data_IF_535737816553
#
_entry.id   IF_535737816553
#
_cell.length_a   1.000
_cell.length_b   1.000
_cell.length_c   1.000
_cell.angle_alpha   90.00
_cell.angle_beta   90.00
_cell.angle_gamma   90.00
#
_symmetry.space_group_name_H-M   'P 1'
#
loop_
_entity.id
_entity.type
_entity.pdbx_description
1 polymer ?
#
# COMPACT_ATOMS: atom_id res chain seq x y z
N UNK A 1 25.74 -2.27 -3.14
CA UNK A 1 24.90 -2.33 -3.70
C UNK A 1 24.07 -1.72 -4.58
N UNK A 2 23.47 -2.27 -5.76
CA UNK A 2 23.09 -1.68 -7.08
C UNK A 2 22.15 -0.11 -6.54
N UNK A 3 22.29 1.02 -7.61
CA UNK A 3 21.48 1.73 -7.42
C UNK A 3 20.40 1.29 -8.20
N UNK A 4 19.39 1.94 -7.13
CA UNK A 4 18.04 1.45 -7.25
C UNK A 4 17.14 2.13 -8.64
N UNK A 5 17.63 3.00 -9.11
CA UNK A 5 17.15 3.44 -10.17
C UNK A 5 17.53 3.26 -11.58
N UNK A 6 18.68 2.40 -11.57
CA UNK A 6 18.81 1.32 -12.69
C UNK A 6 17.98 0.18 -12.87
N UNK A 7 17.40 -0.56 -11.63
CA UNK A 7 16.73 -1.69 -11.69
C UNK A 7 15.24 -1.13 -11.41
N UNK A 8 14.99 0.21 -11.42
CA UNK A 8 13.26 0.67 -11.35
C UNK A 8 13.12 0.70 -13.37
N UNK A 9 11.95 0.16 -13.27
CA UNK A 9 11.09 0.72 -14.66
C UNK A 9 10.58 -0.65 -15.09
N UNK A 10 9.74 -2.04 -14.28
CA UNK A 10 9.42 -2.90 -15.03
C UNK A 10 8.04 -2.87 -13.93
N UNK A 11 6.90 -3.10 -13.66
CA UNK A 11 5.79 -3.29 -12.95
C UNK A 11 5.74 -4.79 -12.90
N UNK A 12 5.95 -5.02 -11.54
CA UNK A 12 6.22 -6.33 -11.07
C UNK A 12 4.11 -6.89 -10.46
N UNK A 13 4.12 -7.65 -10.40
CA UNK A 13 2.62 -7.84 -9.93
C UNK A 13 2.98 -7.92 -8.19
N UNK A 14 2.40 -7.04 -7.57
CA UNK A 14 2.41 -6.98 -6.14
C UNK A 14 0.90 -7.34 -5.44
N UNK A 15 0.68 -7.31 -4.35
CA UNK A 15 -0.54 -8.03 -3.42
C UNK A 15 -1.26 -6.97 -3.64
N UNK A 16 -1.29 -6.09 -4.23
CA UNK A 16 -2.33 -4.93 -4.13
C UNK A 16 -2.83 -5.86 -5.99
N UNK A 17 -2.88 -5.99 -6.72
CA UNK A 17 -3.32 -6.94 -7.84
C UNK A 17 -3.04 -8.33 -7.37
N UNK A 18 -3.15 -8.48 -6.75
CA UNK A 18 -3.17 -10.47 -6.32
C UNK A 18 -4.68 -10.01 -5.58
N UNK A 19 -4.66 -9.20 -4.60
CA UNK A 19 -6.75 -8.74 -3.89
C UNK A 19 -7.61 -8.26 -4.92
N UNK A 20 -6.93 -7.74 -6.05
CA UNK A 20 -7.64 -7.59 -7.01
C UNK A 20 -8.51 -8.66 -7.81
N UNK A 21 -7.13 -9.22 -8.37
CA UNK A 21 -7.55 -10.63 -9.19
C UNK A 21 -8.20 -11.62 -7.98
N UNK A 22 -8.22 -11.74 -7.07
CA UNK A 22 -8.90 -12.23 -6.07
C UNK A 22 -10.76 -11.87 -5.69
N UNK A 23 -10.50 -10.55 -5.59
CA UNK A 23 -11.69 -10.09 -5.52
C UNK A 23 -12.93 -10.48 -6.96
N UNK A 24 -12.41 -9.81 -8.13
CA UNK A 24 -12.74 -10.42 -9.31
C UNK A 24 -13.22 -11.60 -9.90
N UNK A 25 -12.41 -12.66 -9.39
CA UNK A 25 -12.65 -13.92 -8.93
C UNK A 25 -13.80 -14.21 -8.36
N UNK A 26 -13.74 -13.87 -7.25
CA UNK A 26 -14.97 -13.81 -6.10
C UNK A 26 -15.89 -13.46 -6.74
N UNK A 27 -15.88 -12.76 -7.45
CA UNK A 27 -17.33 -11.68 -7.97
C UNK A 27 -17.87 -12.76 -9.09
N UNK A 28 -17.24 -13.23 -9.62
CA UNK A 28 -17.55 -14.10 -10.86
C UNK A 28 -18.12 -15.52 -10.30
N UNK A 29 -17.71 -16.01 -9.30
CA UNK A 29 -17.65 -17.46 -8.65
C UNK A 29 -18.80 -17.69 -7.61
N UNK A 30 -18.72 -16.47 -6.94
CA UNK A 30 -19.64 -16.19 -6.10
C UNK A 30 -19.02 -17.06 -4.91
N UNK A 31 -19.78 -18.46 -3.55
CA UNK A 31 -19.27 -18.84 -2.88
C UNK A 31 -18.37 -19.95 -2.85
N UNK A 32 -17.77 -20.40 -4.25
CA UNK A 32 -17.08 -21.41 -4.74
C UNK A 32 -15.72 -21.68 -3.88
N UNK A 33 -15.95 -22.86 -3.35
CA UNK A 33 -14.08 -22.76 -3.39
C UNK A 33 -13.48 -22.59 -4.17
N UNK A 34 -12.15 -22.05 -3.51
CA UNK A 34 -10.94 -21.57 -4.49
C UNK A 34 -9.69 -22.37 -3.94
N UNK A 35 -8.60 -22.53 -4.51
CA UNK A 35 -7.43 -22.70 -4.86
C UNK A 35 -6.43 -22.39 -5.26
N UNK A 36 -5.65 -21.68 -3.98
CA UNK A 36 -4.71 -20.94 -4.58
C UNK A 36 -3.59 -21.52 -4.94
N UNK A 37 -2.29 -21.09 -5.79
CA UNK A 37 -0.88 -22.23 -6.27
C UNK A 37 -0.09 -21.06 -6.51
N UNK A 38 1.03 -21.44 -6.22
CA UNK A 38 2.31 -20.92 -6.60
C UNK A 38 3.44 -21.78 -7.05
N UNK A 39 4.39 -21.31 -8.03
CA UNK A 39 5.23 -21.70 -8.49
C UNK A 39 6.56 -21.20 -8.61
N UNK A 40 7.32 -21.55 -8.67
CA UNK A 40 8.68 -20.74 -8.85
C UNK A 40 9.72 -21.37 -9.67
N UNK A 41 10.79 -20.82 -10.77
CA UNK A 41 11.16 -20.78 -11.43
C UNK A 41 12.89 -21.36 -10.37
N UNK A 42 13.27 -22.52 -10.61
CA UNK A 42 14.69 -22.67 -9.90
C UNK A 42 15.71 -21.99 -10.75
N UNK A 43 16.79 -21.54 -10.32
CA UNK A 43 18.03 -21.15 -10.73
C UNK A 43 18.00 -19.52 -11.96
N UNK A 44 16.53 -19.21 -11.67
CA UNK A 44 15.70 -17.93 -12.39
C UNK A 44 17.11 -17.30 -13.47
N UNK A 45 17.51 -16.50 -12.69
CA UNK A 45 19.18 -15.71 -13.84
C UNK A 45 19.78 -16.84 -14.34
N UNK A 46 20.17 -17.72 -13.85
CA UNK A 46 21.34 -18.56 -14.61
C UNK A 46 20.51 -19.47 -15.66
N UNK A 47 19.50 -19.18 -15.97
CA UNK A 47 18.86 -19.49 -17.23
C UNK A 47 18.51 -18.64 -18.37
N UNK A 48 18.82 -17.26 -18.11
CA UNK A 48 19.37 -17.02 -19.00
C UNK A 48 20.90 -16.39 -19.33
N UNK A 49 21.20 -17.46 -20.70
CA UNK A 49 22.75 -17.17 -21.67
C UNK A 49 22.49 -15.52 -21.71
N UNK A 50 23.66 -15.28 -21.50
CA UNK A 50 24.34 -13.93 -22.13
C UNK A 50 25.18 -13.55 -23.21
N UNK A 51 24.95 -12.65 -24.15
CA UNK A 51 25.70 -12.84 -25.24
C UNK A 51 27.46 -12.85 -24.97
N UNK A 52 27.96 -13.24 -25.94
CA UNK A 52 29.58 -13.31 -25.48
C UNK A 52 30.21 -12.21 -25.08
N UNK A 53 30.07 -11.03 -26.43
CA UNK A 53 30.42 -9.71 -25.76
C UNK A 53 30.05 -9.30 -24.47
N UNK A 54 28.72 -9.84 -23.63
CA UNK A 54 28.74 -9.22 -22.03
C UNK A 54 29.08 -10.56 -20.98
N UNK A 55 29.55 -11.51 -21.73
CA UNK A 55 30.01 -12.33 -20.65
C UNK A 55 31.72 -12.37 -20.36
N UNK A 56 32.41 -11.60 -21.03
CA UNK A 56 34.03 -10.36 -20.67
C UNK A 56 33.40 -9.61 -19.46
N UNK A 57 32.41 -8.61 -19.57
CA UNK A 57 32.14 -8.50 -18.08
C UNK A 57 31.92 -9.05 -17.02
N UNK A 58 31.65 -10.36 -17.00
CA UNK A 58 30.89 -11.00 -15.77
C UNK A 58 32.55 -12.01 -15.52
N UNK A 59 33.60 -11.13 -15.93
CA UNK A 59 34.65 -11.99 -15.29
C UNK A 59 34.98 -11.88 -13.57
N UNK A 60 35.03 -13.24 -13.02
CA UNK A 60 35.16 -13.05 -11.42
C UNK A 60 36.41 -14.03 -11.08
N UNK A 61 37.48 -12.61 -10.18
CA UNK A 61 38.74 -13.77 -9.89
C UNK A 61 38.37 -14.52 -8.32
N UNK A 62 39.12 -15.93 -8.46
CA UNK A 62 38.48 -16.18 -7.13
C UNK A 62 39.97 -17.18 -6.87
N UNK A 63 41.09 -16.28 -5.77
CA UNK A 63 41.90 -17.00 -5.69
C UNK A 63 43.11 -16.56 -6.70
N UNK A 64 43.73 -16.71 -7.89
CA UNK A 64 44.39 -16.92 -8.75
C UNK A 64 44.06 -16.95 -10.09
N UNK A 65 42.87 -17.66 -9.99
CA UNK A 65 41.64 -17.69 -11.16
C UNK A 65 40.95 -16.90 -11.69
N UNK A 66 40.81 -16.93 -12.72
CA UNK A 66 39.82 -16.14 -13.66
C UNK A 66 38.60 -16.99 -14.45
N UNK A 67 37.37 -16.76 -13.71
CA UNK A 67 36.14 -17.52 -14.04
C UNK A 67 35.35 -16.67 -14.92
N UNK A 68 34.19 -16.59 -16.29
CA UNK A 68 33.76 -16.15 -17.15
C UNK A 68 32.57 -16.83 -16.61
N UNK A 69 31.35 -15.79 -16.21
CA UNK A 69 30.08 -16.28 -16.46
C UNK A 69 29.62 -16.25 -17.75
N UNK A 70 28.90 -17.39 -17.86
CA UNK A 70 28.12 -17.46 -19.26
C UNK A 70 26.76 -16.71 -19.02
N UNK A 71 26.09 -17.37 -17.80
CA UNK A 71 24.86 -17.08 -17.99
C UNK A 71 24.32 -15.53 -17.15
N UNK A 72 23.14 -15.06 -16.86
CA UNK A 72 23.00 -13.63 -16.37
C UNK A 72 23.06 -14.00 -14.38
N UNK A 73 24.03 -12.98 -13.82
CA UNK A 73 24.68 -13.09 -12.86
C UNK A 73 23.75 -12.57 -11.94
N UNK A 74 23.88 -13.04 -10.72
CA UNK A 74 23.01 -12.31 -9.11
C UNK A 74 23.68 -11.33 -9.23
N UNK A 75 23.34 -10.45 -8.73
CA UNK A 75 23.89 -9.01 -8.15
C UNK A 75 24.33 -8.10 -8.49
N UNK A 76 24.41 -8.44 -10.56
CA UNK A 76 24.76 -7.56 -11.71
C UNK A 76 23.38 -6.14 -11.99
N UNK A 77 23.71 -5.09 -12.21
CA UNK A 77 23.01 -3.96 -12.12
C UNK A 77 21.62 -4.32 -13.32
N UNK A 78 22.31 -4.58 -14.55
CA UNK A 78 20.67 -5.20 -15.00
C UNK A 78 20.14 -6.17 -15.05
N UNK A 79 20.84 -7.53 -14.20
CA UNK A 79 20.30 -8.85 -14.06
C UNK A 79 18.62 -8.86 -13.46
N UNK A 80 18.30 -7.92 -12.99
CA UNK A 80 16.64 -8.15 -12.23
C UNK A 80 16.06 -7.69 -13.96
N UNK A 81 16.26 -6.54 -14.60
CA UNK A 81 15.90 -6.10 -15.65
C UNK A 81 15.54 -7.40 -16.24
N UNK A 82 16.64 -7.67 -17.57
CA UNK A 82 17.29 -9.11 -18.26
C UNK A 82 16.11 -10.19 -18.11
N UNK A 83 16.03 -10.81 -16.58
CA UNK A 83 15.81 -11.63 -16.50
C UNK A 83 14.10 -11.75 -16.41
N UNK A 84 13.81 -10.36 -15.78
CA UNK A 84 12.19 -9.56 -15.65
C UNK A 84 11.77 -9.37 -17.25
N UNK A 85 12.60 -8.91 -18.41
CA UNK A 85 12.28 -9.02 -19.91
C UNK A 85 11.54 -10.12 -19.92
N UNK A 86 12.08 -11.30 -19.57
CA UNK A 86 12.15 -13.25 -20.45
C UNK A 86 11.08 -13.47 -19.67
N UNK A 87 10.96 -13.46 -18.41
CA UNK A 87 9.89 -13.93 -17.84
C UNK A 87 8.47 -13.50 -18.17
N UNK A 88 8.16 -12.33 -18.05
CA UNK A 88 7.07 -11.01 -18.96
C UNK A 88 7.22 -11.48 -20.47
N UNK A 89 7.76 -12.25 -21.12
CA UNK A 89 7.45 -12.76 -22.69
C UNK A 89 6.61 -14.19 -21.68
N UNK A 90 7.24 -15.13 -21.37
CA UNK A 90 6.79 -16.08 -20.51
C UNK A 90 5.37 -16.34 -20.46
N UNK A 91 5.46 -15.66 -19.15
CA UNK A 91 4.04 -14.81 -18.58
C UNK A 91 3.13 -14.50 -19.56
N UNK A 92 3.43 -13.61 -20.58
CA UNK A 92 2.34 -13.71 -21.60
C UNK A 92 1.66 -14.91 -22.92
N UNK A 93 2.80 -15.92 -22.74
CA UNK A 93 2.40 -17.08 -23.25
C UNK A 93 1.59 -17.81 -22.51
N UNK A 94 1.78 -17.95 -21.72
CA UNK A 94 0.87 -18.49 -20.15
C UNK A 94 -0.40 -18.27 -20.57
N UNK A 95 -0.46 -16.97 -20.29
CA UNK A 95 -1.67 -15.89 -20.15
C UNK A 95 -2.75 -16.17 -21.42
N UNK A 96 -1.81 -15.72 -22.69
CA UNK A 96 -2.48 -15.63 -24.10
C UNK A 96 -2.83 -16.65 -25.05
N UNK A 97 -1.58 -17.63 -24.52
CA UNK A 97 -1.56 -18.96 -25.64
C UNK A 97 -2.01 -20.02 -24.78
N UNK A 98 -1.70 -19.97 -23.46
CA UNK A 98 -2.00 -21.31 -22.70
C UNK A 98 -3.39 -21.05 -21.60
N UNK A 99 -3.62 -19.77 -21.98
CA UNK A 99 -5.16 -19.60 -21.20
C UNK A 99 -5.59 -19.49 -19.84
N UNK A 100 -3.91 -19.33 -19.46
CA UNK A 100 -4.15 -18.74 -17.87
C UNK A 100 -4.52 -17.60 -17.61
N UNK A 101 -5.75 -17.48 -16.96
CA UNK A 101 -6.01 -16.31 -17.44
C UNK A 101 -5.85 -15.00 -15.90
N UNK A 102 -5.63 -15.72 -14.62
CA UNK A 102 -5.51 -15.38 -13.35
C UNK A 102 -4.10 -15.30 -12.67
N UNK A 103 -3.06 -15.19 -14.05
CA UNK A 103 -1.93 -15.52 -13.98
C UNK A 103 -1.11 -14.04 -13.01
N UNK A 104 -0.78 -14.27 -11.92
CA UNK A 104 0.27 -13.23 -11.55
C UNK A 104 1.65 -13.29 -11.20
N UNK A 105 2.75 -12.65 -11.29
CA UNK A 105 4.33 -12.94 -11.36
C UNK A 105 5.00 -11.62 -10.85
N UNK A 106 5.67 -11.97 -10.18
CA UNK A 106 6.75 -11.18 -9.08
C UNK A 106 7.87 -11.68 -9.22
N UNK A 107 8.98 -11.38 -9.82
CA UNK A 107 10.64 -11.51 -10.44
C UNK A 107 10.19 -13.14 -10.57
N UNK A 108 10.65 -14.21 -10.20
CA UNK A 108 11.11 -15.69 -10.13
C UNK A 108 9.34 -16.63 -9.92
N UNK A 109 8.99 -15.80 -8.82
CA UNK A 109 7.93 -16.57 -8.61
C UNK A 109 6.38 -15.85 -9.53
N UNK A 110 5.90 -17.72 -9.51
CA UNK A 110 4.30 -17.14 -10.48
C UNK A 110 3.06 -17.20 -9.46
N UNK A 111 1.75 -17.08 -9.63
CA UNK A 111 0.69 -17.03 -8.75
C UNK A 111 -0.18 -17.42 -9.16
N UNK A 112 -1.61 -17.82 -8.97
CA UNK A 112 -3.27 -18.20 -9.81
C UNK A 112 -3.74 -18.57 -8.18
N UNK A 113 -5.18 -18.63 -9.07
CA UNK A 113 -5.95 -19.35 -8.50
C UNK A 113 -6.89 -20.04 -9.42
N UNK A 114 -7.32 -21.54 -8.55
CA UNK A 114 -8.14 -22.43 -9.37
C UNK A 114 -9.62 -22.72 -8.65
N UNK A 115 -10.54 -23.12 -9.10
CA UNK A 115 -11.53 -23.58 -8.16
C UNK A 115 -11.25 -25.15 -7.97
N UNK A 116 -11.64 -25.05 -6.67
CA UNK A 116 -10.78 -26.85 -6.01
C UNK A 116 -11.74 -27.55 -6.39
N UNK A 117 -11.00 -28.72 -6.98
CA UNK A 117 -11.36 -29.69 -7.69
C UNK A 117 -11.04 -29.55 -8.96
N UNK A 118 -10.49 -28.88 -9.80
CA UNK A 118 -10.01 -28.34 -11.09
C UNK A 118 -8.64 -28.40 -11.51
N UNK A 119 -8.81 -29.97 -11.29
CA UNK A 119 -6.95 -30.11 -11.44
C UNK A 119 -6.64 -30.98 -12.55
N UNK A 120 -5.23 -31.07 -12.86
CA UNK A 120 -4.60 -31.71 -14.16
C UNK A 120 -3.53 -32.45 -13.09
N UNK A 121 -3.29 -34.01 -13.48
CA UNK A 121 -2.25 -34.75 -13.54
C UNK A 121 -0.91 -34.14 -14.36
N UNK A 122 0.06 -33.94 -13.43
CA UNK A 122 1.08 -33.80 -14.01
C UNK A 122 2.24 -34.83 -13.78
N UNK A 123 2.75 -35.27 -15.06
CA UNK A 123 3.56 -36.34 -15.24
C UNK A 123 4.92 -36.03 -14.39
N UNK A 124 5.52 -35.37 -14.36
CA UNK A 124 6.76 -34.89 -14.17
C UNK A 124 7.27 -35.40 -12.35
N UNK A 125 6.11 -35.14 -11.73
CA UNK A 125 5.75 -35.15 -10.36
C UNK A 125 5.07 -36.09 -9.70
N UNK A 126 4.27 -36.92 -10.76
CA UNK A 126 3.57 -38.08 -10.60
C UNK A 126 2.08 -37.64 -9.59
N UNK A 127 1.30 -36.51 -9.64
CA UNK A 127 0.33 -35.93 -8.99
C UNK A 127 -0.54 -34.87 -9.68
N UNK A 128 -1.48 -34.78 -9.36
CA UNK A 128 -2.50 -33.76 -9.34
C UNK A 128 -2.38 -32.66 -9.05
N UNK A 129 -2.42 -31.19 -9.80
CA UNK A 129 -2.24 -30.47 -9.40
C UNK A 129 -3.41 -29.59 -9.93
N UNK A 130 -3.29 -28.04 -8.97
CA UNK A 130 -4.75 -26.81 -9.83
C UNK A 130 -4.09 -26.67 -11.29
N UNK A 131 -5.41 -26.72 -11.94
CA UNK A 131 -4.85 -26.86 -13.36
C UNK A 131 -3.87 -26.02 -13.92
N UNK A 132 -4.43 -24.93 -13.98
CA UNK A 132 -3.30 -23.57 -14.39
C UNK A 132 -2.22 -23.44 -13.87
N UNK A 133 -1.58 -24.26 -12.33
CA UNK A 133 -0.59 -24.88 -11.97
C UNK A 133 0.49 -25.83 -12.73
N UNK A 134 -0.52 -27.11 -13.33
CA UNK A 134 0.17 -27.59 -14.28
C UNK A 134 0.41 -27.42 -15.43
N UNK A 135 -0.44 -26.71 -16.03
CA UNK A 135 0.18 -25.53 -17.40
C UNK A 135 0.47 -24.98 -17.50
N UNK A 136 1.31 -24.32 -16.35
CA UNK A 136 2.18 -23.25 -16.46
C UNK A 136 3.73 -24.54 -16.23
N UNK A 137 3.57 -25.57 -15.70
CA UNK A 137 4.83 -26.49 -15.37
C UNK A 137 4.96 -26.70 -16.73
N UNK A 138 3.85 -27.09 -17.72
CA UNK A 138 4.14 -28.08 -18.89
C UNK A 138 4.91 -26.88 -19.92
N UNK A 139 4.28 -25.67 -20.03
CA UNK A 139 4.68 -24.71 -20.37
C UNK A 139 6.21 -24.51 -20.45
N UNK A 140 6.79 -24.47 -18.84
CA UNK A 140 8.04 -24.04 -17.90
C UNK A 140 9.00 -25.52 -18.85
N UNK A 141 8.40 -27.01 -18.80
CA UNK A 141 9.17 -28.31 -19.66
C UNK A 141 9.62 -27.89 -21.20
N UNK A 142 8.10 -27.27 -21.90
CA UNK A 142 8.49 -27.76 -23.36
C UNK A 142 9.70 -26.04 -23.43
N UNK A 143 10.04 -25.23 -22.63
CA UNK A 143 10.75 -23.76 -22.94
C UNK A 143 11.93 -24.43 -22.21
N UNK A 144 12.24 -26.02 -21.59
CA UNK A 144 13.25 -25.84 -20.95
C UNK A 144 13.66 -24.96 -19.57
N UNK A 145 12.71 -24.85 -19.22
CA UNK A 145 12.95 -23.36 -17.92
C UNK A 145 12.73 -24.71 -16.01
N UNK A 146 13.78 -24.69 -15.48
CA UNK A 146 13.95 -25.44 -14.69
C UNK A 146 13.42 -25.31 -13.27
N UNK A 147 12.65 -26.06 -12.81
CA UNK A 147 11.51 -26.34 -11.89
C UNK A 147 11.96 -27.22 -10.75
N UNK A 148 11.24 -26.80 -9.38
CA UNK A 148 11.62 -28.19 -8.49
C UNK A 148 10.46 -28.64 -7.50
N UNK A 149 10.16 -29.41 -7.29
CA UNK A 149 8.48 -30.13 -7.04
C UNK A 149 8.37 -29.37 -5.46
N UNK A 150 9.53 -29.27 -4.97
CA UNK A 150 8.88 -29.00 -2.99
C UNK A 150 8.85 -27.36 -3.25
N UNK A 151 8.95 -26.33 -4.32
CA UNK A 151 8.54 -25.13 -4.29
C UNK A 151 7.31 -25.05 -4.88
N UNK A 152 6.63 -26.08 -5.43
CA UNK A 152 5.21 -26.00 -6.00
C UNK A 152 4.60 -26.51 -5.32
N UNK A 153 4.16 -25.23 -4.57
CA UNK A 153 2.99 -25.39 -3.45
C UNK A 153 1.20 -24.57 -4.13
N UNK A 154 0.23 -25.89 -3.39
CA UNK A 154 -1.16 -25.44 -3.79
C UNK A 154 -1.90 -25.58 -2.08
N UNK A 155 -2.67 -24.50 -1.75
CA UNK A 155 -3.74 -24.71 -0.60
C UNK A 155 -4.59 -23.48 -0.47
N UNK A 156 -5.00 -23.59 0.63
CA UNK A 156 -6.05 -21.93 0.81
C UNK A 156 -5.49 -22.55 3.12
N UNK A 157 -4.90 -21.96 3.33
CA UNK A 157 -3.85 -20.50 2.64
C UNK A 157 -2.94 -21.05 2.33
N UNK A 158 -1.64 -20.61 1.25
CA UNK A 158 -0.66 -20.66 1.03
C UNK A 158 0.62 -19.23 1.22
N UNK A 159 1.65 -19.03 1.72
CA UNK A 159 2.79 -18.16 1.61
C UNK A 159 2.86 -17.21 -0.09
N UNK A 160 2.33 -16.24 -0.35
CA UNK A 160 2.77 -15.35 -1.67
C UNK A 160 3.87 -14.47 -1.02
N UNK A 161 5.02 -14.35 -1.95
CA UNK A 161 5.90 -13.05 -1.51
C UNK A 161 6.24 -13.07 0.34
N UNK A 162 6.29 -14.45 1.04
CA UNK A 162 6.19 -14.03 2.36
C UNK A 162 5.25 -13.94 3.04
N UNK A 163 3.99 -13.78 2.36
CA UNK A 163 2.34 -13.16 3.59
C UNK A 163 1.74 -14.33 3.02
N UNK A 164 0.59 -14.29 4.29
CA UNK A 164 -0.11 -15.63 4.27
C UNK A 164 -1.35 -15.19 3.28
N UNK A 165 -1.92 -15.66 2.22
CA UNK A 165 -3.00 -15.34 1.01
C UNK A 165 -3.89 -16.56 1.31
N UNK A 166 -4.78 -16.36 1.91
CA UNK A 166 -6.18 -17.52 1.94
C UNK A 166 -7.36 -16.55 0.90
N UNK A 167 -7.43 -17.70 -0.21
CA UNK A 167 -8.72 -17.07 -1.34
C UNK A 167 -9.92 -17.52 -1.00
N UNK A 168 -10.43 -17.94 0.34
CA UNK A 168 -11.46 -18.36 0.71
C UNK A 168 -12.15 -17.41 1.68
N UNK A 169 -10.87 -17.29 2.61
CA UNK A 169 -11.53 -15.71 3.53
C UNK A 169 -10.88 -14.62 3.36
N UNK A 170 -10.36 -14.53 1.93
CA UNK A 170 -10.02 -13.28 0.87
C UNK A 170 -9.22 -12.71 1.66
N UNK A 171 -8.56 -13.01 2.26
CA UNK A 171 -7.32 -12.15 3.64
C UNK A 171 -6.18 -12.90 3.01
N UNK A 172 -5.25 -11.24 3.43
CA UNK A 172 -3.88 -11.80 3.90
C UNK A 172 -3.58 -11.57 5.53
N UNK A 173 -2.43 -12.50 5.56
CA UNK A 173 -1.85 -12.54 6.64
C UNK A 173 -0.68 -12.27 6.72
N UNK A 174 0.22 -11.91 7.90
CA UNK A 174 1.42 -11.82 8.76
C UNK A 174 1.73 -13.12 9.00
N UNK A 175 2.80 -13.82 8.67
CA UNK A 175 3.31 -15.06 9.52
C UNK A 175 3.42 -14.41 10.66
N UNK A 176 3.59 -15.22 12.11
CA UNK A 176 3.68 -14.66 13.36
C UNK A 176 4.99 -14.55 13.69
N UNK A 177 5.90 -14.89 13.36
CA UNK A 177 7.40 -15.38 13.28
C UNK A 177 7.87 -14.07 12.50
N UNK A 178 6.96 -13.36 11.58
CA UNK A 178 7.54 -11.88 10.80
C UNK A 178 7.10 -10.67 11.15
N UNK A 179 5.61 -11.16 12.17
CA UNK A 179 5.03 -10.08 12.68
C UNK A 179 5.88 -9.74 14.09
N UNK A 180 6.31 -11.06 14.70
CA UNK A 180 7.01 -10.59 15.99
C UNK A 180 8.94 -10.53 15.76
N UNK A 181 9.15 -10.60 14.79
CA UNK A 181 10.57 -9.85 14.33
C UNK A 181 10.46 -8.07 13.94
N UNK A 182 8.88 -7.95 13.41
CA UNK A 182 8.43 -6.50 12.93
C UNK A 182 8.43 -6.10 14.15
N UNK A 183 7.97 -6.11 15.27
CA UNK A 183 7.61 -5.90 16.21
C UNK A 183 9.10 -5.14 16.98
N UNK A 184 9.57 -6.16 17.31
CA UNK A 184 10.87 -6.24 18.05
C UNK A 184 12.06 -5.72 17.18
N UNK A 185 12.21 -5.00 16.06
CA UNK A 185 13.10 -4.38 15.55
C UNK A 185 12.44 -2.80 15.86
N UNK A 186 11.16 -2.80 15.50
CA UNK A 186 10.45 -1.57 16.08
C UNK A 186 10.76 -0.93 17.39
N UNK A 187 10.99 -1.74 18.41
CA UNK A 187 11.35 -1.67 19.61
C UNK A 187 12.62 -0.99 19.60
N UNK A 188 13.67 -1.58 18.76
CA UNK A 188 14.86 -1.05 19.09
C UNK A 188 15.31 0.37 18.44
N UNK A 189 13.99 0.82 17.44
CA UNK A 189 14.21 2.13 16.90
C UNK A 189 14.25 3.11 17.56
N UNK A 190 13.14 2.56 18.50
CA UNK A 190 12.37 3.51 19.52
C UNK A 190 13.12 3.53 20.60
N UNK A 191 14.37 2.67 21.10
CA UNK A 191 15.39 3.29 21.99
C UNK A 191 15.79 4.88 22.30
N UNK A 192 15.93 5.25 23.61
CA UNK A 192 16.80 6.39 23.64
C UNK A 192 18.01 6.33 22.95
N UNK A 193 18.20 7.66 22.00
CA UNK A 193 19.62 7.29 21.52
C UNK A 193 20.06 6.38 20.55
N UNK A 194 18.73 5.88 20.02
CA UNK A 194 18.74 4.85 19.05
C UNK A 194 19.75 5.83 17.57
N UNK A 195 20.78 4.90 16.85
CA UNK A 195 21.16 5.56 15.98
C UNK A 195 21.78 4.15 14.64
N UNK A 196 21.76 4.32 13.43
CA UNK A 196 21.36 3.26 12.62
C UNK A 196 22.72 3.23 11.42
N UNK A 197 23.09 2.68 10.77
CA UNK A 197 23.60 3.01 9.49
C UNK A 197 22.51 3.14 8.20
N UNK A 198 22.99 3.87 7.41
CA UNK A 198 22.16 4.33 6.25
C UNK A 198 21.32 2.73 5.53
N UNK A 199 22.51 1.93 5.26
CA UNK A 199 21.87 0.66 4.81
C UNK A 199 20.55 0.01 6.25
N UNK A 200 20.70 0.06 7.04
CA UNK A 200 19.75 -0.18 7.79
C UNK A 200 18.56 0.55 8.28
N UNK A 201 18.67 1.52 7.62
CA UNK A 201 17.53 2.52 7.55
C UNK A 201 16.64 2.00 5.64
N UNK A 202 17.26 2.19 5.15
CA UNK A 202 16.93 1.40 4.01
C UNK A 202 16.25 -0.02 3.98
N UNK A 203 16.83 -0.64 4.77
CA UNK A 203 16.43 -2.26 5.50
C UNK A 203 14.90 -2.06 6.14
N UNK A 204 15.16 -1.34 7.24
CA UNK A 204 13.97 -0.96 7.96
C UNK A 204 12.51 -0.42 6.99
N UNK A 205 13.04 0.64 6.14
CA UNK A 205 11.86 0.94 4.87
C UNK A 205 11.42 0.37 4.30
N UNK A 206 12.53 -0.88 3.86
CA UNK A 206 11.75 -1.89 2.57
C UNK A 206 10.78 -2.94 3.01
N UNK A 207 11.30 -3.63 4.77
CA UNK A 207 10.62 -4.33 5.89
C UNK A 207 9.30 -3.80 6.30
N UNK A 208 9.53 -2.38 6.74
CA UNK A 208 8.39 -1.57 7.01
C UNK A 208 7.38 -1.98 6.01
N UNK A 209 7.60 -1.39 4.55
CA UNK A 209 6.78 -1.38 3.43
C UNK A 209 6.01 -2.80 3.23
N UNK A 210 6.94 -3.34 3.38
CA UNK A 210 6.21 -5.14 3.08
C UNK A 210 5.39 -5.46 4.06
N UNK A 211 5.68 -5.03 5.31
CA UNK A 211 4.48 -5.20 6.12
C UNK A 211 3.20 -4.57 5.93
N UNK A 212 2.95 -3.25 4.97
CA UNK A 212 1.99 -2.63 4.55
C UNK A 212 0.94 -3.40 4.21
N UNK A 213 1.72 -4.75 3.03
CA UNK A 213 0.86 -5.38 2.74
C UNK A 213 -0.09 -5.89 3.17
N UNK A 214 -0.42 -5.89 4.35
CA UNK A 214 -0.91 -5.96 5.53
C UNK A 214 -1.46 -5.02 6.85
N UNK A 215 -1.02 -4.11 6.74
CA UNK A 215 -1.22 -2.97 7.28
C UNK A 215 -1.00 -1.71 6.59
N UNK A 216 -2.13 -1.36 5.27
CA UNK A 216 -1.97 -0.53 4.33
C UNK A 216 -2.05 1.06 5.19
N UNK A 217 -3.25 1.24 6.36
CA UNK A 217 -2.90 2.05 7.19
C UNK A 217 -2.04 2.86 7.95
N UNK A 218 -1.08 1.70 8.18
CA UNK A 218 -0.13 2.15 8.69
C UNK A 218 1.28 2.87 7.80
N UNK A 219 1.22 3.60 6.21
CA UNK A 219 1.94 3.37 5.59
C UNK A 219 2.61 5.63 6.35
N UNK A 220 1.62 6.03 6.99
CA UNK A 220 1.91 7.32 7.68
C UNK A 220 3.35 7.13 8.63
N UNK A 221 3.55 5.98 8.85
CA UNK A 221 4.86 6.06 9.83
C UNK A 221 6.08 6.18 9.02
N UNK A 222 6.31 5.79 7.50
CA UNK A 222 7.25 5.93 6.84
C UNK A 222 7.45 7.76 6.51
N UNK A 223 6.43 8.45 6.38
CA UNK A 223 6.01 10.02 5.71
C UNK A 223 7.30 10.93 6.72
N UNK A 224 7.87 10.69 7.74
CA UNK A 224 8.80 11.29 8.65
C UNK A 224 10.29 10.45 7.99
N UNK A 225 10.21 9.33 7.84
CA UNK A 225 11.55 7.92 7.34
C UNK A 225 12.31 8.46 6.39
N UNK A 226 11.44 8.36 4.80
CA UNK A 226 11.87 8.95 3.68
C UNK A 226 12.89 10.31 3.82
N UNK A 227 12.19 11.59 3.82
CA UNK A 227 12.91 12.85 3.93
C UNK A 227 13.85 12.95 4.96
N UNK A 228 14.04 11.73 6.50
CA UNK A 228 15.59 11.75 6.74
C UNK A 228 16.63 11.44 5.92
N UNK A 229 16.13 10.08 5.23
CA UNK A 229 17.59 9.51 4.29
C UNK A 229 17.71 10.23 3.17
N UNK A 230 16.40 10.96 2.80
CA UNK A 230 16.92 11.52 1.25
C UNK A 230 18.28 12.20 0.63
N UNK A 231 18.65 11.93 -0.15
CA UNK A 231 20.41 12.52 -0.46
C UNK A 231 21.19 11.67 -0.07
N UNK A 232 20.86 10.89 1.06
CA UNK A 232 22.50 10.03 1.59
C UNK A 232 22.25 9.14 0.68
N UNK A 233 23.76 9.27 0.82
CA UNK A 233 24.74 7.87 -0.27
C UNK A 233 25.36 7.22 0.54
N UNK A 234 26.30 7.65 1.95
CA UNK A 234 27.31 6.92 2.27
C UNK A 234 26.56 5.58 3.37
N UNK A 235 26.76 4.45 2.83
CA UNK A 235 25.77 3.36 3.53
C UNK A 235 26.12 3.22 4.45
N UNK A 236 27.31 3.48 5.68
CA UNK A 236 27.90 3.08 7.15
C UNK A 236 27.80 4.10 7.53
N UNK A 237 27.26 5.35 7.20
CA UNK A 237 26.76 6.44 7.48
C UNK A 237 25.96 6.72 8.96
N UNK A 238 25.90 6.36 10.02
CA UNK A 238 25.27 5.97 11.42
C UNK A 238 24.11 7.57 11.28
N UNK A 239 23.01 7.10 11.24
CA UNK A 239 21.86 8.39 11.31
C UNK A 239 21.39 8.18 12.18
N UNK A 240 21.10 9.41 13.07
CA UNK A 240 19.94 9.02 14.29
C UNK A 240 18.45 9.18 13.90
N UNK A 241 17.77 8.48 14.94
CA UNK A 241 16.30 8.44 14.46
C UNK A 241 15.77 9.61 15.67
N UNK A 242 15.47 10.34 14.97
CA UNK A 242 15.07 11.80 15.74
C UNK A 242 13.43 11.51 16.58
N UNK A 243 12.77 12.51 17.03
CA UNK A 243 11.91 11.77 17.73
C UNK A 243 10.18 12.20 17.22
N UNK A 244 10.20 12.41 15.65
CA UNK A 244 9.09 12.07 14.99
C UNK A 244 9.07 11.02 14.30
N UNK A 245 10.02 10.18 13.92
CA UNK A 245 10.27 8.92 13.50
C UNK A 245 10.09 7.70 14.84
N UNK A 246 10.21 8.39 15.92
CA UNK A 246 10.20 7.71 17.00
C UNK A 246 8.64 7.35 17.45
N UNK A 247 7.96 8.42 17.39
CA UNK A 247 6.34 8.79 17.48
C UNK A 247 5.57 7.90 16.76
N UNK A 248 6.25 7.97 15.22
CA UNK A 248 5.74 7.20 13.99
C UNK A 248 5.63 5.64 14.16
N UNK A 249 6.62 5.10 14.35
CA UNK A 249 7.19 3.99 15.20
C UNK A 249 6.58 3.40 16.14
N UNK A 250 6.31 4.24 17.11
CA UNK A 250 5.32 3.63 18.80
C UNK A 250 4.06 3.79 18.26
N UNK A 251 3.50 4.66 17.44
CA UNK A 251 2.36 4.63 17.29
C UNK A 251 2.06 3.90 16.08
N UNK A 252 2.73 3.00 15.19
CA UNK A 252 2.48 1.93 14.44
C UNK A 252 2.69 0.24 15.31
N UNK A 253 3.50 0.83 15.62
CA UNK A 253 3.64 -0.64 16.74
C UNK A 253 2.70 -0.83 17.88
N UNK A 254 2.02 0.34 18.20
CA UNK A 254 0.47 0.01 18.77
C UNK A 254 -0.02 -0.17 18.70
N UNK A 255 -1.04 0.12 16.66
CA UNK A 255 -1.68 -0.47 16.41
C UNK A 255 -1.50 -2.04 15.61
N UNK A 256 -0.62 -1.69 15.16
CA UNK A 256 0.07 -3.67 14.91
C UNK A 256 -0.09 -4.88 16.17
N UNK A 257 -0.22 -3.97 17.55
CA UNK A 257 0.12 -5.06 18.08
C UNK A 257 -1.54 -5.10 18.81
N UNK A 258 -2.39 -4.09 18.46
CA UNK A 258 -4.07 -4.53 18.93
C UNK A 258 -4.81 -4.64 17.72
N UNK A 259 -3.83 -4.80 16.56
CA UNK A 259 -4.80 -5.76 15.42
C UNK A 259 -4.98 -7.06 15.76
N UNK A 260 -5.63 -7.63 14.56
CA UNK A 260 -5.86 -9.36 14.74
C UNK A 260 -4.63 -9.64 13.24
N UNK A 261 -3.92 -8.85 12.84
CA UNK A 261 -2.64 -9.03 11.70
C UNK A 261 -3.34 -9.67 10.50
N UNK A 262 -4.69 -9.53 10.38
CA UNK A 262 -5.81 -9.78 9.05
C UNK A 262 -5.71 -8.66 8.40
N UNK A 263 -5.56 -8.63 6.81
CA UNK A 263 -6.14 -7.39 6.05
C UNK A 263 -7.41 -8.35 4.97
N UNK A 264 -8.97 -8.01 5.61
CA UNK A 264 -9.94 -8.65 4.54
C UNK A 264 -9.86 -8.17 3.47
N UNK A 265 -9.47 -8.34 2.14
CA UNK A 265 -9.72 -7.92 0.96
C UNK A 265 -10.94 -7.45 0.41
N UNK A 266 -12.47 -8.02 0.99
CA UNK A 266 -13.34 -7.62 0.79
C UNK A 266 -13.93 -6.46 1.62
N UNK A 267 -12.88 -5.40 2.56
CA UNK A 267 -13.27 -4.38 2.90
C UNK A 267 -12.85 -3.10 1.96
N UNK A 268 -11.66 -3.67 1.49
CA UNK A 268 -11.27 -2.44 0.30
C UNK A 268 -12.24 -2.30 -0.99
N UNK A 269 -13.26 -3.32 -1.17
CA UNK A 269 -13.63 -3.52 -2.72
C UNK A 269 -15.03 -2.92 -2.38
N UNK A 270 -15.93 -1.74 -2.29
CA UNK A 270 -17.21 -1.29 -2.12
C UNK A 270 -17.32 -0.40 -3.02
N UNK A 271 -18.62 -0.35 -3.25
CA UNK A 271 -19.07 0.57 -4.16
C UNK A 271 -19.53 2.13 -4.01
N UNK A 272 -19.47 3.10 -4.10
CA UNK A 272 -19.83 4.63 -3.35
C UNK A 272 -20.80 4.76 -2.78
N UNK A 273 -22.52 4.06 -3.84
CA UNK A 273 -23.61 4.09 -3.46
C UNK A 273 -23.87 2.89 -1.96
N UNK A 274 -22.97 2.75 -1.95
CA UNK A 274 -23.08 1.73 0.44
C UNK A 274 -22.04 2.99 0.86
N UNK A 275 -22.21 3.87 0.93
CA UNK A 275 -21.24 4.72 1.93
C UNK A 275 -22.77 5.30 3.02
N UNK A 276 -22.53 5.27 4.21
CA UNK A 276 -23.71 5.88 4.86
C UNK A 276 -23.86 7.20 4.76
N UNK A 277 -22.55 7.88 4.73
CA UNK A 277 -22.16 9.33 4.14
C UNK A 277 -21.51 9.72 3.21
N UNK A 278 -22.49 10.56 2.53
CA UNK A 278 -21.81 11.31 1.44
C UNK A 278 -21.72 12.48 1.92
N UNK A 279 -20.08 13.39 2.07
CA UNK A 279 -19.97 14.61 2.56
C UNK A 279 -18.90 15.66 1.50
N UNK A 280 -19.29 16.64 1.47
CA UNK A 280 -18.45 17.17 0.36
C UNK A 280 -18.10 18.80 1.32
N UNK A 281 -16.71 18.55 1.09
CA UNK A 281 -15.56 19.81 1.80
C UNK A 281 -15.31 20.51 1.05
N UNK A 282 -15.07 21.82 1.49
CA UNK A 282 -13.82 23.07 0.76
C UNK A 282 -13.40 24.13 1.96
N UNK A 283 -12.07 24.33 2.07
CA UNK A 283 -11.60 25.39 2.74
C UNK A 283 -11.01 26.83 2.10
N UNK A 284 -11.43 27.70 2.57
CA UNK A 284 -10.25 29.10 2.52
C UNK A 284 -9.39 29.17 3.45
N UNK A 285 -8.83 30.25 2.81
CA UNK A 285 -7.81 31.25 3.97
C UNK A 285 -8.27 31.36 5.28
N UNK A 286 -9.56 31.94 5.63
CA UNK A 286 -10.33 32.16 6.59
C UNK A 286 -11.12 31.45 6.93
N UNK A 287 -11.66 30.12 5.94
CA UNK A 287 -12.62 29.20 7.11
C UNK A 287 -12.44 27.74 6.33
N UNK A 288 -13.40 26.90 6.95
CA UNK A 288 -13.39 25.49 6.31
C UNK A 288 -15.24 25.33 6.26
N UNK A 289 -15.32 24.80 5.75
CA UNK A 289 -16.96 23.86 5.38
C UNK A 289 -16.99 22.75 4.89
N UNK A 290 -18.12 21.91 5.60
CA UNK A 290 -17.96 21.24 4.81
C UNK A 290 -20.25 20.66 5.12
N UNK A 291 -20.20 19.89 4.49
CA UNK A 291 -21.65 19.21 4.10
C UNK A 291 -22.17 18.25 3.95
N UNK A 292 -23.40 17.55 4.59
CA UNK A 292 -24.35 16.25 3.93
C UNK A 292 -25.45 16.17 3.42
N UNK A 293 -24.95 16.26 2.13
CA UNK A 293 -26.33 16.59 1.13
C UNK A 293 -27.59 15.81 1.82
N UNK A 294 -27.07 14.39 2.44
CA UNK A 294 -28.32 13.34 2.32
C UNK A 294 -28.99 13.75 3.64
N UNK A 295 -28.42 14.50 4.46
CA UNK A 295 -29.05 15.00 5.95
C UNK A 295 -28.99 16.66 5.68
N UNK A 296 -29.02 17.30 4.90
CA UNK A 296 -29.42 18.48 5.11
C UNK A 296 -28.32 19.56 5.77
N UNK A 297 -27.34 18.55 6.83
CA UNK A 297 -26.67 19.11 7.80
C UNK A 297 -24.73 19.88 6.73
N UNK A 298 -25.09 21.19 7.48
CA UNK A 298 -23.80 22.11 6.86
C UNK A 298 -22.89 22.25 8.27
N UNK A 299 -21.40 22.57 8.19
CA UNK A 299 -20.77 22.61 9.64
C UNK A 299 -19.43 23.37 8.91
N UNK A 300 -19.67 24.96 9.90
CA UNK A 300 -18.37 25.71 9.59
C UNK A 300 -17.45 26.00 10.59
N UNK A 301 -16.25 26.20 10.11
CA UNK A 301 -15.54 26.53 11.14
C UNK A 301 -14.40 28.14 10.80
N UNK A 302 -14.02 28.72 11.32
CA UNK A 302 -12.94 29.36 11.37
C UNK A 302 -11.68 28.17 10.97
N UNK A 303 -10.51 29.11 10.00
CA UNK A 303 -9.21 28.54 9.95
C UNK A 303 -8.59 28.51 11.17
N UNK A 304 -7.70 27.46 12.13
CA UNK A 304 -6.77 28.01 12.80
C UNK A 304 -5.95 28.73 12.41
N UNK A 305 -4.85 29.61 13.50
CA UNK A 305 -4.42 30.58 13.02
C UNK A 305 -3.15 29.47 12.84
N UNK A 306 -2.32 29.62 11.86
CA UNK A 306 -1.26 28.82 11.11
C UNK A 306 -0.20 29.56 10.42
N UNK A 307 1.30 29.27 10.95
CA UNK A 307 2.53 30.19 10.35
C UNK A 307 3.06 29.65 8.91
N UNK A 308 2.36 28.74 8.46
CA UNK A 308 3.42 28.44 7.12
C UNK A 308 2.88 28.40 5.92
N UNK A 309 3.83 28.55 4.56
CA UNK A 309 3.67 28.87 3.54
C UNK A 309 3.22 28.06 2.22
N UNK A 310 2.14 27.09 2.92
CA UNK A 310 1.16 26.42 1.66
C UNK A 310 -0.04 26.55 2.64
N UNK A 311 -0.68 27.55 3.26
CA UNK A 311 -1.71 27.47 4.01
C UNK A 311 -2.97 26.80 3.59
N UNK A 312 -3.25 26.87 2.05
CA UNK A 312 -5.09 26.21 1.88
C UNK A 312 -5.07 24.66 1.58
N UNK A 313 -3.89 24.05 0.97
CA UNK A 313 -3.55 22.69 0.73
C UNK A 313 -3.88 22.05 2.47
N UNK A 314 -3.41 22.60 3.16
CA UNK A 314 -3.26 22.21 4.79
C UNK A 314 -4.55 22.12 5.64
N UNK A 315 -5.25 23.54 4.90
CA UNK A 315 -6.80 23.59 5.44
C UNK A 315 -7.48 23.05 4.97
N UNK A 316 -7.20 22.21 3.09
CA UNK A 316 -8.05 21.07 2.63
C UNK A 316 -8.27 19.78 3.44
N UNK A 317 -6.88 19.79 3.41
CA UNK A 317 -6.69 18.49 4.27
C UNK A 317 -7.19 18.32 5.75
N UNK A 318 -7.35 19.56 6.35
CA UNK A 318 -7.62 19.35 7.61
C UNK A 318 -9.57 19.85 7.85
N UNK A 319 -10.49 19.99 6.59
CA UNK A 319 -11.38 20.08 6.42
C UNK A 319 -11.53 18.45 6.26
N UNK A 320 -11.21 17.74 5.51
CA UNK A 320 -11.38 16.26 5.22
C UNK A 320 -11.09 15.35 6.21
N UNK A 321 -10.13 16.02 6.93
CA UNK A 321 -10.12 14.99 8.69
C UNK A 321 -11.62 15.88 9.69
N UNK A 322 -11.96 16.91 9.94
CA UNK A 322 -12.73 17.26 10.44
C UNK A 322 -14.45 16.80 10.05
N UNK A 323 -14.83 16.54 8.81
CA UNK A 323 -15.88 15.90 8.40
C UNK A 323 -15.48 14.39 8.41
N UNK A 324 -14.34 13.60 8.11
CA UNK A 324 -14.09 12.37 8.67
C UNK A 324 -14.73 12.01 10.36
N UNK A 325 -13.75 13.16 11.14
CA UNK A 325 -14.63 12.68 12.22
C UNK A 325 -15.86 12.91 12.92
N UNK A 326 -16.73 14.15 12.42
CA UNK A 326 -18.00 14.07 12.71
C UNK A 326 -19.14 12.90 12.19
N UNK A 327 -18.43 11.96 10.99
CA UNK A 327 -18.77 10.89 10.21
C UNK A 327 -18.52 10.45 11.88
N UNK A 328 -17.79 9.73 11.92
CA UNK A 328 -17.60 9.03 12.97
C UNK A 328 -18.20 8.89 14.13
N UNK A 329 -18.73 10.38 14.66
CA UNK A 329 -18.99 10.76 15.85
C UNK A 329 -20.90 10.36 15.79
N UNK A 330 -20.93 10.39 14.44
CA UNK A 330 -22.51 9.61 14.51
C UNK A 330 -23.21 8.72 13.68
N UNK A 331 -21.51 7.89 13.80
CA UNK A 331 -22.23 6.02 12.92
C UNK A 331 -21.84 5.41 13.61
N UNK A 332 -22.57 4.33 13.52
CA UNK A 332 -21.86 2.95 14.35
C UNK A 332 -20.48 2.57 13.70
N UNK A 333 -19.92 1.43 14.49
CA UNK A 333 -18.81 0.97 13.80
C UNK A 333 -19.09 0.40 12.61
N UNK A 334 -18.03 0.02 11.84
CA UNK A 334 -17.86 -0.64 10.41
C UNK A 334 -18.59 0.58 9.50
N UNK A 335 -19.02 1.87 9.73
CA UNK A 335 -19.58 2.39 8.66
C UNK A 335 -18.69 2.92 7.43
N UNK A 336 -18.78 3.33 6.41
CA UNK A 336 -18.56 3.62 5.23
C UNK A 336 -18.88 5.17 5.04
N UNK A 337 -17.89 5.91 4.80
CA UNK A 337 -17.84 7.27 4.41
C UNK A 337 -16.94 7.38 2.72
N UNK A 338 -17.82 8.50 2.19
CA UNK A 338 -17.54 9.14 1.04
C UNK A 338 -16.94 10.63 0.90
N UNK A 339 -15.90 11.14 1.00
CA UNK A 339 -16.02 12.83 1.54
C UNK A 339 -15.37 13.07 -0.28
N UNK A 340 -16.09 14.09 -0.48
CA UNK A 340 -15.42 14.75 -1.73
C UNK A 340 -14.84 16.42 -1.52
N UNK A 341 -14.02 16.43 -2.24
CA UNK A 341 -12.98 17.71 -2.24
C UNK A 341 -12.61 17.95 -3.58
N UNK A 342 -12.58 19.62 -4.26
CA UNK A 342 -12.23 19.53 -4.93
C UNK A 342 -10.55 19.78 -5.11
N UNK A 343 -9.61 19.79 -4.10
CA UNK A 343 -8.16 19.95 -3.58
C UNK A 343 -7.85 18.37 -4.36
N UNK A 344 -7.14 18.03 -5.61
CA UNK A 344 -6.59 17.14 -5.45
C UNK A 344 -5.10 16.84 -4.61
N UNK A 345 -4.70 18.04 -3.78
CA UNK A 345 -3.40 17.08 -2.91
C UNK A 345 -4.35 16.56 -1.47
N UNK A 346 -5.09 16.75 -1.46
CA UNK A 346 -5.93 16.28 -0.18
C UNK A 346 -6.55 14.91 -1.00
N UNK A 347 -6.76 14.59 -1.93
CA UNK A 347 -7.36 13.08 -2.36
C UNK A 347 -6.15 12.33 -2.63
N UNK A 348 -4.90 12.93 -3.13
CA UNK A 348 -4.03 12.15 -3.12
C UNK A 348 -3.55 11.22 -1.92
N UNK A 349 -3.48 12.69 -0.85
CA UNK A 349 -2.88 12.01 0.75
C UNK A 349 -3.62 11.39 1.78
N UNK A 350 -4.56 11.64 1.37
CA UNK A 350 -5.55 10.48 1.77
C UNK A 350 -5.90 9.16 1.53
N UNK A 351 -5.81 9.02 0.02
CA UNK A 351 -6.12 7.99 -0.93
C UNK A 351 -4.79 7.09 -0.89
N UNK A 352 -3.31 7.72 -0.92
CA UNK A 352 -2.41 6.99 -0.71
C UNK A 352 -1.38 6.53 0.65
N UNK A 353 -2.44 7.62 1.37
CA UNK A 353 -1.49 7.50 3.05
C UNK A 353 -0.31 8.33 2.99
N UNK A 354 0.34 8.34 1.70
CA UNK A 354 1.88 9.37 1.80
C UNK A 354 2.05 10.68 1.48
N UNK A 355 2.07 11.47 2.44
CA UNK A 355 2.37 13.26 2.67
C UNK A 355 3.58 13.39 3.57
N UNK A 356 3.61 14.64 2.73
CA UNK A 356 4.97 15.66 3.62
C UNK A 356 4.92 15.38 5.04
N UNK A 357 6.27 15.81 5.97
CA UNK A 357 6.18 15.88 7.43
C UNK A 357 4.69 16.46 8.33
N UNK A 358 4.58 17.86 7.07
CA UNK A 358 3.61 18.58 7.53
C UNK A 358 2.07 18.49 7.74
N UNK A 359 2.22 17.21 6.54
CA UNK A 359 0.54 16.98 6.83
C UNK A 359 0.64 15.46 7.55
N UNK A 360 1.50 14.75 8.18
CA UNK A 360 1.17 13.74 8.29
C UNK A 360 0.86 13.71 9.89
N UNK A 361 0.56 14.67 10.56
CA UNK A 361 -0.18 14.39 11.57
C UNK A 361 -2.40 14.37 11.33
N UNK A 362 -2.02 15.00 10.30
CA UNK A 362 -3.29 14.91 9.89
C UNK A 362 -3.81 13.76 9.49
N UNK A 363 -2.97 12.93 8.30
CA UNK A 363 -3.07 11.11 8.21
C UNK A 363 -2.79 10.69 9.53
N UNK A 364 -2.29 10.53 9.87
CA UNK A 364 -2.36 9.82 11.60
C UNK A 364 -3.84 9.60 12.20
N UNK A 365 -4.03 11.06 12.39
CA UNK A 365 -5.14 11.36 13.17
C UNK A 365 -6.25 10.98 12.59
N UNK A 366 -6.71 10.63 10.70
CA UNK A 366 -7.87 10.13 9.95
C UNK A 366 -7.25 8.68 10.29
N UNK A 367 -6.49 7.82 10.16
CA UNK A 367 -5.79 6.65 10.58
C UNK A 367 -6.18 5.82 11.87
N UNK A 368 -6.40 7.34 13.07
CA UNK A 368 -6.90 6.63 14.25
C UNK A 368 -8.15 6.40 14.15
N UNK A 369 -8.93 7.26 13.64
CA UNK A 369 -10.48 7.29 13.46
C UNK A 369 -10.97 6.13 12.72
N UNK A 370 -9.73 5.99 11.51
CA UNK A 370 -10.74 4.78 10.76
C UNK A 370 -10.67 3.28 11.69
N UNK A 371 -9.02 3.04 12.43
CA UNK A 371 -9.25 2.09 12.79
C UNK A 371 -9.92 1.70 14.05
N UNK A 372 -10.14 3.34 14.95
CA UNK A 372 -11.11 2.90 16.03
C UNK A 372 -12.66 2.72 15.61
N UNK A 373 -12.95 3.07 14.56
CA UNK A 373 -14.46 3.22 14.00
C UNK A 373 -14.01 1.69 13.35
N UNK A 374 -13.13 0.96 12.57
CA UNK A 374 -13.61 -0.22 11.65
C UNK A 374 -14.14 0.25 10.55
N UNK A 375 -13.63 1.84 9.73
CA UNK A 375 -14.64 2.16 9.04
C UNK A 375 -13.77 2.56 7.75
N UNK A 376 -14.63 2.28 6.58
CA UNK A 376 -14.12 2.56 5.43
C UNK A 376 -14.26 4.11 4.37
N UNK A 377 -12.89 4.65 3.97
CA UNK A 377 -13.19 6.32 4.02
C UNK A 377 -12.61 6.06 2.07
N UNK A 378 -13.40 6.64 1.39
CA UNK A 378 -12.92 7.13 -0.36
C UNK A 378 -13.34 8.84 0.16
N UNK A 379 -11.97 9.15 -0.81
CA UNK A 379 -11.99 10.46 -0.56
C UNK A 379 -11.67 10.65 -2.14
N UNK A 380 -12.51 11.71 -2.66
CA UNK A 380 -12.50 11.89 -4.07
C UNK A 380 -12.99 13.33 -4.61
N UNK A 381 -12.37 13.33 -5.90
CA UNK A 381 -12.27 15.04 -5.85
C UNK A 381 -13.55 14.84 -7.19
N UNK A 382 -13.91 16.22 -6.45
CA UNK A 382 -15.46 16.73 -7.04
C UNK A 382 -14.96 17.89 -8.22
N UNK A 383 -15.35 18.76 -9.04
CA UNK A 383 -15.10 19.81 -9.72
C UNK A 383 -15.88 21.15 -8.98
N UNK A 384 -15.13 22.43 -8.86
CA UNK A 384 -15.11 23.43 -7.83
C UNK A 384 -16.70 24.01 -8.07
N UNK A 385 -17.02 24.11 -9.52
CA UNK A 385 -18.27 24.14 -10.37
C UNK A 385 -19.59 23.53 -9.07
N UNK A 386 -19.27 22.45 -9.42
CA UNK A 386 -20.12 21.36 -8.55
C UNK A 386 -20.53 21.42 -7.03
N UNK A 387 -18.87 22.19 -6.48
CA UNK A 387 -19.19 21.72 -4.87
C UNK A 387 -19.39 23.67 -4.13
N UNK A 388 -20.65 24.12 -4.92
CA UNK A 388 -21.03 25.72 -4.46
C UNK A 388 -21.44 25.50 -3.09
N UNK A 389 -22.04 24.58 -3.01
CA UNK A 389 -22.54 24.36 -1.12
C UNK A 389 -21.51 24.62 -0.32
N UNK A 390 -20.01 23.71 -0.18
CA UNK A 390 -18.98 23.41 0.65
C UNK A 390 -18.37 24.95 0.51
N UNK A 391 -18.24 25.57 -0.93
CA UNK A 391 -17.20 26.70 -1.32
C UNK A 391 -18.27 28.05 -0.50
N UNK A 392 -19.34 27.55 -0.55
CA UNK A 392 -20.13 29.11 0.04
C UNK A 392 -20.29 28.63 1.34
N UNK A 393 -19.77 27.92 1.86
CA UNK A 393 -20.08 27.56 3.36
C UNK A 393 -18.16 28.15 4.08
N UNK A 394 -17.06 27.57 3.27
CA UNK A 394 -16.28 27.96 3.72
C UNK A 394 -15.90 29.93 4.03
N UNK A 395 -16.20 30.49 2.33
CA UNK A 395 -16.15 31.42 2.63
C UNK A 395 -17.23 32.67 3.44
N UNK A 396 -17.73 31.63 4.65
CA UNK A 396 -18.73 32.26 5.77
C UNK A 396 -20.25 32.78 4.56
N UNK A 397 -20.50 32.78 3.10
CA UNK A 397 -21.39 33.01 2.57
C UNK A 397 -22.62 32.35 2.80
N UNK A 398 -22.97 32.12 3.94
CA UNK A 398 -24.05 31.06 4.73
C UNK A 398 -25.98 31.61 3.93
N UNK A 399 -25.99 32.78 3.33
CA UNK A 399 -26.81 32.45 2.87
C UNK A 399 -27.10 32.75 1.28
N UNK A 400 -25.81 32.71 0.58
CA UNK A 400 -25.79 31.82 -0.28
C UNK A 400 -26.10 30.72 -0.37
N UNK A 401 -25.07 29.78 0.40
CA UNK A 401 -25.31 28.18 0.71
C UNK A 401 -26.67 27.93 0.75
N UNK A 402 -27.69 28.64 1.37
CA UNK A 402 -29.18 28.68 1.97
C UNK A 402 -30.05 29.13 0.64
N UNK A 403 -29.27 29.77 -0.30
CA UNK A 403 -30.39 30.26 -0.93
C UNK A 403 -30.10 28.68 -1.95
N UNK A 404 -28.88 28.38 -2.21
CA UNK A 404 -28.93 26.59 -2.42
C UNK A 404 -29.45 25.79 -2.37
N UNK A 405 -29.78 25.76 -0.83
CA UNK A 405 -30.00 24.28 -0.40
C UNK A 405 -31.01 25.34 0.45
N UNK A 406 -32.22 25.37 0.53
CA UNK A 406 -33.12 26.50 1.51
C UNK A 406 -33.29 25.91 2.96
N UNK A 407 -33.36 24.25 2.95
CA UNK A 407 -33.33 23.48 4.22
C UNK A 407 -32.08 23.06 4.66
N UNK A 408 -31.14 23.75 4.42
CA UNK A 408 -29.66 23.36 4.85
C UNK A 408 -29.49 23.70 6.57
N UNK A 409 -29.38 23.27 7.73
CA UNK A 409 -28.72 23.30 8.64
C UNK A 409 -27.64 23.31 8.84
N UNK A 410 -27.06 24.97 9.36
CA UNK A 410 -25.67 24.92 9.49
C UNK A 410 -25.15 25.06 10.62
N UNK A 411 -24.32 24.51 11.51
CA UNK A 411 -23.79 24.19 12.56
C UNK A 411 -21.90 24.54 12.68
N UNK A 412 -21.71 25.31 13.63
CA UNK A 412 -20.09 25.53 14.30
C UNK A 412 -19.81 24.16 14.15
N UNK A 413 -18.42 23.70 13.78
CA UNK A 413 -17.73 22.85 14.46
C UNK A 413 -16.09 23.70 15.08
N UNK A 414 -15.42 22.76 16.01
CA UNK A 414 -14.15 22.99 16.29
C UNK A 414 -13.26 21.81 15.41
N UNK A 415 -12.27 22.62 14.77
CA UNK A 415 -11.32 21.83 14.21
C UNK A 415 -10.02 21.62 15.03
N UNK A 416 -9.56 20.48 14.44
CA UNK A 416 -8.06 20.21 15.19
C UNK A 416 -7.29 21.40 15.30
N UNK A 417 -6.21 21.58 16.41
CA UNK A 417 -5.57 22.87 16.53
C UNK A 417 -3.94 22.36 16.10
N UNK A 418 -3.50 22.88 15.06
CA UNK A 418 -1.82 22.52 14.65
C UNK A 418 -0.72 22.88 15.56
N UNK A 419 -0.45 22.39 16.78
CA UNK A 419 0.77 22.52 17.70
C UNK A 419 2.36 22.66 17.09
N UNK A 420 2.68 23.78 16.19
CA UNK A 420 3.96 24.18 15.96
C UNK A 420 5.01 23.92 17.16
N UNK A 421 6.11 23.11 16.76
CA UNK A 421 6.67 22.89 17.92
C UNK A 421 8.13 22.96 17.27
N UNK A 422 9.34 24.22 17.96
CA UNK A 422 10.27 24.08 17.37
C UNK A 422 11.12 22.72 17.57
N UNK A 423 11.78 22.35 16.43
CA UNK A 423 12.99 20.74 16.13
C UNK A 423 11.52 20.08 16.58
N UNK A 424 10.45 19.61 16.91
CA UNK A 424 9.80 18.48 17.15
C UNK A 424 8.23 18.25 15.93
N UNK A 425 8.07 17.03 16.15
CA UNK A 425 6.94 16.66 15.20
C UNK A 425 5.76 17.27 15.54
N UNK A 426 4.91 17.77 14.53
CA UNK A 426 4.07 19.10 14.57
C UNK A 426 2.57 17.54 15.45
N UNK A 427 2.00 18.29 16.35
CA UNK A 427 0.64 17.67 17.13
C UNK A 427 -0.17 18.36 16.70
N UNK A 428 -1.37 17.34 16.70
CA UNK A 428 -2.76 18.01 16.39
C UNK A 428 -3.35 17.96 17.68
N UNK A 429 -3.79 19.19 18.36
CA UNK A 429 -4.63 18.43 19.53
C UNK A 429 -5.96 18.23 18.86
N UNK A 430 -6.22 17.38 19.31
CA UNK A 430 -8.21 17.03 19.26
C UNK A 430 -8.55 18.20 19.86
N UNK A 431 -10.20 19.03 19.70
CA UNK A 431 -11.00 20.15 20.25
C UNK A 431 -11.09 19.56 21.26
#
# INVERSE_FOLDING_TARGET
MIDHDFVTGYPLDNLIQLGEMLIKEREQVGDTELVMWKSDIAEAYRACPMHPCWQIKQAIRVGDEYYIDRANVFGGSGSGAIFIAVNSLVAWVAKYECGISNLMTYVDDSSGIDLKGDELYYEPYHKSLPRHQAILLELWDNLGIPHKERKQIAGSPIPVIGISVDPNLMSFTLPEDSLRHLLEELQEWCKKGARFKLKQWQQMAGWFNWGLNVYPLLRPALNNLYPKIQGKQAPNEKIWVNKAIKEDFEWAKKKMECSTGVLLLRSLSWDINNALHTILCDACPEGMGFWYPNLLLAFYARTPSATLTSLISFYEALCVLSALREAHYRSPLKSRFVIYTDNFNAVSIFNSLQALPDYNCIIKAAVDILSNGDHDLRVLHIPGEQNQVADALSHCRFLHALHLVPQLSISMFQPYIRIARLNQPCILQPP
#
